data_IF_064935953718
#
_entry.id   IF_064935953718
#
_cell.length_a   1.000
_cell.length_b   1.000
_cell.length_c   1.000
_cell.angle_alpha   90.00
_cell.angle_beta   90.00
_cell.angle_gamma   90.00
#
_symmetry.space_group_name_H-M   'P 1'
#
loop_
_entity.id
_entity.type
_entity.pdbx_description
1 polymer ?
#
# COMPACT_ATOMS: atom_id res chain seq x y z
N UNK A 1 14.57 29.60 -35.59
CA UNK A 1 14.94 30.62 -37.30
C UNK A 1 16.47 30.63 -36.75
N UNK A 2 17.02 30.62 -38.16
CA UNK A 2 18.26 30.28 -38.42
C UNK A 2 18.85 31.75 -38.80
N UNK A 3 18.11 32.81 -39.05
CA UNK A 3 18.51 34.21 -39.25
C UNK A 3 19.39 34.64 -40.33
N UNK A 4 19.62 33.47 -41.19
CA UNK A 4 20.16 33.33 -42.70
C UNK A 4 19.18 33.43 -43.66
N UNK A 5 19.62 34.46 -44.69
CA UNK A 5 18.91 35.02 -45.66
C UNK A 5 19.78 34.42 -46.83
N UNK A 6 18.96 34.01 -47.84
CA UNK A 6 19.57 34.00 -49.30
C UNK A 6 19.16 35.66 -49.93
N UNK A 7 20.28 36.38 -50.63
CA UNK A 7 20.27 37.73 -51.65
C UNK A 7 19.68 37.11 -52.74
N UNK A 8 19.11 38.01 -53.71
CA UNK A 8 19.17 38.06 -55.05
C UNK A 8 20.27 37.73 -55.42
N UNK A 9 20.56 36.88 -57.04
CA UNK A 9 21.62 36.60 -57.50
C UNK A 9 21.82 37.30 -58.64
N UNK A 10 22.39 39.07 -58.53
CA UNK A 10 22.62 39.98 -59.30
C UNK A 10 24.07 39.20 -60.02
N UNK A 11 25.14 39.26 -59.53
CA UNK A 11 26.59 39.08 -59.31
C UNK A 11 27.40 37.33 -58.76
N UNK A 12 28.46 37.43 -59.32
CA UNK A 12 28.98 35.97 -59.30
C UNK A 12 29.19 36.23 -57.15
N UNK A 13 29.14 37.51 -56.66
CA UNK A 13 29.58 37.63 -55.03
C UNK A 13 28.06 37.32 -54.20
N UNK A 14 27.21 37.63 -54.90
CA UNK A 14 26.16 37.39 -54.57
C UNK A 14 25.69 35.92 -54.62
N UNK A 15 26.00 34.88 -55.71
CA UNK A 15 26.00 33.13 -55.69
C UNK A 15 26.80 32.55 -54.89
N UNK A 16 28.13 33.43 -54.73
CA UNK A 16 29.10 32.80 -53.38
C UNK A 16 28.97 32.73 -52.19
N UNK A 17 28.52 34.03 -51.90
CA UNK A 17 27.51 33.83 -50.54
C UNK A 17 26.13 33.61 -50.38
N UNK A 18 25.29 32.91 -51.22
CA UNK A 18 24.29 32.43 -51.36
C UNK A 18 24.47 30.85 -50.97
N UNK A 19 25.81 30.46 -51.74
CA UNK A 19 26.35 28.78 -51.86
C UNK A 19 26.70 28.88 -50.13
N UNK A 20 27.38 29.80 -49.87
CA UNK A 20 28.11 29.83 -48.33
C UNK A 20 26.71 29.34 -47.27
N UNK A 21 26.08 30.12 -47.54
CA UNK A 21 24.60 30.45 -46.60
C UNK A 21 24.06 29.06 -46.46
N UNK A 22 23.61 28.29 -47.89
CA UNK A 22 23.16 27.21 -48.18
C UNK A 22 24.00 25.93 -47.34
N UNK A 23 25.90 26.07 -47.56
CA UNK A 23 26.36 24.84 -47.21
C UNK A 23 26.24 25.22 -45.53
N UNK A 24 25.97 26.38 -44.99
CA UNK A 24 25.95 26.31 -43.53
C UNK A 24 24.65 26.51 -43.02
N UNK A 25 23.73 26.26 -43.65
CA UNK A 25 22.28 26.22 -42.89
C UNK A 25 22.28 24.21 -43.20
N UNK A 26 22.66 23.77 -44.50
CA UNK A 26 22.97 22.56 -44.69
C UNK A 26 23.63 21.99 -43.57
N UNK A 27 24.67 22.01 -43.16
CA UNK A 27 25.03 21.86 -41.58
C UNK A 27 24.86 21.82 -40.33
N UNK A 28 23.93 23.09 -40.49
CA UNK A 28 23.26 23.11 -38.96
C UNK A 28 22.22 22.05 -39.13
N UNK A 29 21.21 21.87 -40.09
CA UNK A 29 20.57 21.12 -40.28
C UNK A 29 21.55 19.59 -40.28
N UNK A 30 22.35 19.06 -40.50
CA UNK A 30 22.60 18.19 -40.30
C UNK A 30 23.10 17.65 -38.45
N UNK A 31 23.80 18.50 -38.30
CA UNK A 31 24.17 18.57 -36.60
C UNK A 31 23.09 18.40 -35.93
N UNK A 32 21.37 19.47 -36.24
CA UNK A 32 20.33 19.42 -35.47
C UNK A 32 19.74 17.69 -35.54
N UNK A 33 20.17 16.89 -36.95
CA UNK A 33 19.47 15.68 -36.95
C UNK A 33 20.40 15.06 -36.42
N UNK A 34 21.50 14.85 -36.38
CA UNK A 34 22.67 13.88 -35.17
C UNK A 34 21.99 14.52 -33.93
N UNK A 35 21.68 15.58 -33.06
CA UNK A 35 21.26 15.83 -31.92
C UNK A 35 20.05 15.08 -31.79
N UNK A 36 19.55 15.38 -32.28
CA UNK A 36 17.82 14.38 -32.63
C UNK A 36 17.77 13.27 -32.35
N UNK A 37 18.89 12.42 -33.00
CA UNK A 37 19.12 11.08 -33.02
C UNK A 37 20.02 10.71 -31.99
N UNK A 38 20.70 11.07 -31.31
CA UNK A 38 21.36 10.74 -30.15
C UNK A 38 21.01 11.58 -29.05
N UNK A 39 19.75 11.77 -28.89
CA UNK A 39 18.96 11.92 -27.94
C UNK A 39 19.20 13.48 -27.09
N UNK A 40 20.29 14.28 -27.60
CA UNK A 40 20.77 15.31 -26.86
C UNK A 40 19.41 16.44 -26.66
N UNK A 41 19.15 16.49 -27.43
CA UNK A 41 17.85 17.39 -27.67
C UNK A 41 16.45 16.98 -26.88
N UNK A 42 16.92 16.05 -25.91
CA UNK A 42 15.51 15.61 -24.75
C UNK A 42 14.12 15.10 -25.77
N UNK A 43 14.41 14.85 -27.13
CA UNK A 43 13.48 13.83 -28.02
C UNK A 43 14.55 12.57 -27.88
N UNK A 44 14.51 12.24 -26.71
CA UNK A 44 14.42 10.82 -26.30
C UNK A 44 13.75 9.97 -27.28
N UNK A 45 14.35 9.19 -28.64
CA UNK A 45 14.12 8.47 -29.59
C UNK A 45 13.66 7.49 -28.13
N UNK A 46 12.30 6.88 -28.46
CA UNK A 46 11.57 5.68 -28.11
C UNK A 46 12.34 4.56 -28.18
N UNK A 47 14.21 4.55 -27.05
CA UNK A 47 14.38 2.85 -26.94
C UNK A 47 12.88 2.04 -26.70
N UNK A 48 12.85 1.27 -27.43
CA UNK A 48 12.28 -0.27 -26.90
C UNK A 48 12.69 -0.35 -24.97
N UNK A 49 12.31 0.32 -24.54
CA UNK A 49 12.31 0.52 -22.93
C UNK A 49 11.26 -0.61 -23.14
N UNK A 50 12.19 -1.80 -22.24
CA UNK A 50 11.03 -2.75 -21.83
C UNK A 50 9.90 -2.36 -21.25
N UNK A 51 8.54 -2.13 -21.82
CA UNK A 51 7.49 -1.80 -21.26
C UNK A 51 6.87 -2.37 -20.11
N UNK A 52 6.93 -1.57 -18.85
CA UNK A 52 6.82 -2.28 -17.55
C UNK A 52 5.51 -2.43 -17.46
N UNK A 53 4.88 -3.75 -16.93
CA UNK A 53 3.76 -3.67 -16.80
C UNK A 53 3.29 -3.16 -15.29
N UNK A 54 2.20 -2.69 -15.23
CA UNK A 54 1.05 -2.02 -13.38
C UNK A 54 1.34 -3.17 -12.99
N UNK A 55 0.57 -4.70 -13.53
CA UNK A 55 0.42 -5.96 -12.64
C UNK A 55 1.67 -6.45 -12.29
N UNK A 56 2.74 -6.57 -13.17
CA UNK A 56 4.41 -7.00 -13.21
C UNK A 56 4.79 -5.91 -11.91
N UNK A 57 4.54 -4.86 -11.81
CA UNK A 57 5.39 -3.73 -11.16
C UNK A 57 4.71 -4.12 -9.85
N UNK A 58 3.51 -4.14 -9.75
CA UNK A 58 2.47 -4.55 -8.05
C UNK A 58 3.30 -5.74 -7.80
N UNK A 59 3.42 -6.85 -8.26
CA UNK A 59 4.09 -8.55 -7.78
C UNK A 59 5.60 -8.05 -7.74
N UNK A 60 6.37 -7.35 -8.32
CA UNK A 60 7.42 -6.97 -7.56
C UNK A 60 7.74 -5.75 -6.41
N UNK A 61 6.69 -5.13 -5.96
CA UNK A 61 6.49 -4.26 -4.97
C UNK A 61 5.99 -5.44 -3.83
N UNK A 62 5.11 -6.59 -4.20
CA UNK A 62 4.80 -7.39 -3.32
C UNK A 62 5.66 -8.15 -2.68
N UNK A 63 6.60 -8.47 -3.47
CA UNK A 63 8.08 -9.54 -3.37
C UNK A 63 8.88 -8.24 -1.85
N UNK A 64 9.40 -7.36 -3.00
CA UNK A 64 9.73 -6.21 -2.06
C UNK A 64 9.48 -5.91 -0.72
N UNK A 65 8.23 -5.85 -0.65
CA UNK A 65 8.02 -5.76 0.82
C UNK A 65 7.83 -6.79 1.44
N UNK A 66 7.74 -8.36 1.06
CA UNK A 66 7.78 -9.35 1.70
C UNK A 66 9.43 -9.24 1.98
N UNK A 67 10.14 -9.57 1.40
CA UNK A 67 11.66 -9.29 1.65
C UNK A 67 11.94 -8.17 3.24
N UNK A 68 10.91 -7.31 3.08
CA UNK A 68 11.15 -6.32 4.31
C UNK A 68 10.33 -6.84 5.14
N UNK A 69 10.15 -7.99 5.42
CA UNK A 69 9.38 -8.58 6.59
C UNK A 69 7.77 -8.08 6.73
N UNK A 70 7.88 -7.27 5.79
CA UNK A 70 5.94 -6.69 5.86
C UNK A 70 5.21 -7.82 5.21
N UNK A 71 3.64 -7.68 6.36
CA UNK A 71 2.70 -8.73 6.32
C UNK A 71 1.76 -7.99 5.51
N UNK A 72 2.08 -7.19 4.21
CA UNK A 72 1.00 -6.79 3.22
C UNK A 72 0.57 -7.46 2.81
N UNK A 73 1.14 -8.54 1.66
CA UNK A 73 0.59 -9.90 1.45
C UNK A 73 -0.33 -9.54 0.63
N UNK A 74 -1.40 -10.18 1.50
CA UNK A 74 -2.73 -10.42 0.62
C UNK A 74 -3.44 -9.14 0.51
N UNK A 75 -3.00 -7.97 1.18
CA UNK A 75 -3.92 -6.54 0.35
C UNK A 75 -2.93 -6.55 -0.72
N UNK A 76 -2.08 -6.34 -1.09
CA UNK A 76 -1.45 -6.42 -2.13
C UNK A 76 -2.33 -7.34 -3.37
N UNK A 77 -2.58 -8.53 -3.09
CA UNK A 77 -3.32 -9.58 -3.76
C UNK A 77 -4.28 -9.06 -4.21
N UNK A 78 -5.17 -8.65 -3.24
CA UNK A 78 -6.14 -8.11 -3.65
C UNK A 78 -6.02 -6.76 -4.36
N UNK A 79 -5.64 -5.58 -3.90
CA UNK A 79 -5.29 -4.76 -5.21
C UNK A 79 -4.86 -5.22 -6.48
N UNK A 80 -4.10 -5.80 -6.49
CA UNK A 80 -3.65 -6.77 -8.07
C UNK A 80 -5.13 -6.88 -8.74
N UNK A 81 -5.71 -8.21 -8.40
CA UNK A 81 -7.06 -8.28 -8.36
C UNK A 81 -7.99 -7.61 -8.74
N UNK A 82 -8.07 -6.52 -8.07
CA UNK A 82 -8.90 -4.98 -8.21
C UNK A 82 -8.40 -4.43 -9.08
N UNK A 83 -6.59 -4.45 -9.42
CA UNK A 83 -6.70 -3.14 -10.93
C UNK A 83 -6.64 -4.34 -11.74
N UNK A 84 -6.54 -5.81 -12.14
CA UNK A 84 -6.73 -6.54 -12.93
C UNK A 84 -8.48 -6.17 -13.60
N UNK A 85 -9.38 -6.42 -12.53
CA UNK A 85 -10.63 -5.62 -12.70
C UNK A 85 -10.83 -4.35 -13.32
N UNK A 86 -10.66 -3.49 -12.86
CA UNK A 86 -10.50 -2.36 -13.47
C UNK A 86 -10.13 -1.52 -14.52
N UNK A 87 -8.84 -2.54 -15.03
CA UNK A 87 -7.76 -1.42 -16.55
C UNK A 87 -7.34 -3.10 -17.11
N UNK A 88 -7.83 -3.85 -16.52
CA UNK A 88 -7.26 -5.20 -17.68
C UNK A 88 -5.76 -5.53 -17.53
N UNK A 89 -5.23 -6.33 -17.93
CA UNK A 89 -3.69 -7.08 -18.05
C UNK A 89 -2.41 -6.05 -18.45
N UNK A 90 -3.21 -5.34 -19.46
CA UNK A 90 -2.05 -4.80 -20.18
C UNK A 90 -1.91 -3.57 -20.03
N UNK A 91 -2.16 -2.45 -18.53
CA UNK A 91 -1.64 -1.40 -18.66
C UNK A 91 -0.23 -1.51 -18.27
N UNK A 92 0.59 -0.44 -19.09
CA UNK A 92 1.80 0.18 -18.45
C UNK A 92 2.22 0.99 -17.43
N UNK A 93 3.25 1.19 -17.22
CA UNK A 93 3.19 2.19 -16.08
C UNK A 93 3.46 3.59 -16.83
N UNK A 94 3.56 3.79 -17.89
CA UNK A 94 3.74 5.54 -18.61
C UNK A 94 2.30 5.64 -19.12
N UNK A 95 1.35 4.72 -18.96
CA UNK A 95 -0.27 4.73 -19.28
C UNK A 95 -0.80 5.15 -17.92
N UNK A 96 -0.30 5.36 -16.87
CA UNK A 96 -1.36 5.38 -14.92
C UNK A 96 -0.29 7.06 -14.87
N UNK A 97 -1.73 7.63 -15.68
CA UNK A 97 -2.01 9.40 -15.25
C UNK A 97 -3.19 10.00 -14.18
N UNK A 98 -3.21 11.03 -14.14
CA UNK A 98 -4.01 12.07 -13.36
C UNK A 98 -5.75 10.85 -13.64
N UNK A 99 -6.19 11.17 -14.80
CA UNK A 99 -7.42 10.15 -15.10
C UNK A 99 -7.60 8.86 -14.74
N UNK A 100 -6.58 8.05 -15.04
CA UNK A 100 -6.26 6.71 -14.64
C UNK A 100 -6.44 6.67 -13.00
N UNK A 101 -5.95 7.33 -12.50
CA UNK A 101 -5.87 7.47 -10.94
C UNK A 101 -7.04 7.70 -10.42
N UNK A 102 -7.68 8.90 -10.69
CA UNK A 102 -9.31 9.41 -10.54
C UNK A 102 -10.37 8.43 -10.59
N UNK A 103 -10.10 7.88 -12.02
CA UNK A 103 -10.97 6.49 -12.22
C UNK A 103 -10.98 5.39 -11.45
N UNK A 104 -9.81 4.81 -10.83
CA UNK A 104 -9.45 3.84 -9.68
C UNK A 104 -10.34 4.07 -8.60
N UNK A 105 -10.40 5.51 -8.05
CA UNK A 105 -10.59 6.06 -6.71
C UNK A 105 -12.16 6.01 -7.34
N UNK A 106 -13.09 6.85 -8.17
CA UNK A 106 -14.55 6.04 -8.42
C UNK A 106 -14.79 4.92 -8.75
N UNK A 107 -14.25 3.86 -9.28
CA UNK A 107 -14.11 2.62 -9.14
C UNK A 107 -14.07 1.75 -7.74
N UNK A 108 -13.51 2.04 -6.93
CA UNK A 108 -13.28 1.65 -5.73
C UNK A 108 -14.78 2.33 -4.70
N UNK A 109 -14.99 3.30 -5.42
CA UNK A 109 -16.45 3.83 -4.10
C UNK A 109 -17.66 3.62 -4.61
N UNK A 110 -18.02 3.34 -6.13
CA UNK A 110 -19.09 3.52 -7.03
C UNK A 110 -19.63 1.95 -7.54
N UNK A 111 -18.64 1.22 -8.06
CA UNK A 111 -18.17 -0.22 -9.08
C UNK A 111 -17.87 -1.23 -8.26
N UNK A 112 -17.04 -1.27 -7.69
CA UNK A 112 -16.36 -1.75 -7.03
C UNK A 112 -17.28 -2.82 -5.84
N UNK A 113 -18.18 -4.36 -6.38
CA UNK A 113 -19.06 -4.83 -5.36
C UNK A 113 -18.16 -6.67 -5.43
N UNK A 114 -17.62 -7.12 -4.32
CA UNK A 114 -16.53 -8.05 -4.32
C UNK A 114 -18.18 -9.17 -4.05
N UNK A 115 -18.92 -8.70 -3.23
CA UNK A 115 -19.89 -9.73 -2.70
C UNK A 115 -21.12 -9.58 -2.87
N UNK A 116 -21.48 -8.59 -4.05
CA UNK A 116 -22.84 -7.79 -4.58
C UNK A 116 -23.07 -7.02 -3.91
N UNK A 117 -21.86 -6.10 -2.65
CA UNK A 117 -22.12 -5.11 -2.15
C UNK A 117 -20.77 -4.18 -2.06
N UNK A 118 -21.27 -2.66 -2.02
CA UNK A 118 -19.88 -1.73 -2.09
C UNK A 118 -19.05 -2.34 -1.13
N UNK A 119 -17.88 -1.94 -1.37
CA UNK A 119 -17.30 -2.28 -0.22
C UNK A 119 -16.95 -1.05 0.86
N UNK A 120 -17.36 -1.44 2.37
CA UNK A 120 -16.83 -0.16 3.30
C UNK A 120 -15.72 0.78 2.85
N UNK A 121 -16.13 2.20 2.92
CA UNK A 121 -15.06 3.35 2.53
C UNK A 121 -13.80 2.85 3.40
N UNK A 122 -13.50 2.42 4.52
CA UNK A 122 -12.08 2.44 5.03
C UNK A 122 -11.51 1.16 4.06
N UNK A 123 -12.32 0.22 3.55
CA UNK A 123 -11.55 -1.14 2.81
C UNK A 123 -11.64 -0.05 1.64
N UNK A 124 -11.89 0.20 0.80
CA UNK A 124 -11.87 0.91 -0.13
C UNK A 124 -10.29 1.90 0.16
N UNK A 125 -10.17 2.55 1.23
CA UNK A 125 -9.04 3.59 1.58
C UNK A 125 -7.87 2.67 1.47
N UNK A 126 -8.22 1.51 2.54
CA UNK A 126 -7.08 0.22 2.66
C UNK A 126 -6.56 -0.04 1.29
N UNK A 127 -7.16 -0.18 -0.07
CA UNK A 127 -6.45 -0.67 -1.35
C UNK A 127 -5.99 0.36 -2.46
N UNK A 128 -6.70 1.62 -1.80
CA UNK A 128 -6.31 2.69 -2.44
C UNK A 128 -4.53 3.31 -1.90
N UNK A 129 -4.82 3.19 -0.56
CA UNK A 129 -3.36 3.43 -0.12
C UNK A 129 -2.10 2.48 -0.50
N UNK A 130 -2.51 1.32 -0.83
CA UNK A 130 -2.05 0.09 -1.05
C UNK A 130 -1.10 0.54 -2.56
N UNK A 131 -1.95 0.67 -3.58
CA UNK A 131 -1.36 1.04 -5.12
C UNK A 131 -0.69 2.34 -5.24
N UNK A 132 -1.26 3.66 -4.05
CA UNK A 132 -0.60 5.04 -4.00
C UNK A 132 0.57 4.44 -3.46
N UNK A 133 0.99 3.64 -2.71
CA UNK A 133 2.36 3.25 -1.83
C UNK A 133 2.93 2.52 -2.67
N UNK A 134 2.66 1.17 -3.91
CA UNK A 134 3.33 1.24 -5.22
C UNK A 134 3.88 2.28 -5.66
N UNK A 135 3.25 3.03 -6.36
CA UNK A 135 3.48 3.96 -7.47
C UNK A 135 4.46 5.07 -7.04
N UNK A 136 4.50 5.26 -4.83
CA UNK A 136 5.77 5.92 -4.66
C UNK A 136 6.68 5.20 -4.72
N UNK A 137 6.72 3.96 -4.81
CA UNK A 137 7.92 3.10 -4.89
C UNK A 137 8.64 3.06 -6.19
N UNK A 138 7.41 2.83 -7.11
CA UNK A 138 7.76 3.06 -8.91
C UNK A 138 8.65 4.32 -8.71
N UNK A 139 8.01 5.75 -7.89
CA UNK A 139 9.23 6.84 -8.34
C UNK A 139 10.49 6.50 -7.58
N UNK A 140 10.26 5.99 -6.68
CA UNK A 140 11.63 5.77 -5.76
C UNK A 140 12.85 4.54 -6.40
N UNK A 141 12.02 4.00 -7.24
CA UNK A 141 13.11 2.96 -8.65
C UNK A 141 13.19 3.78 -9.96
N UNK A 142 12.70 4.96 -10.04
CA UNK A 142 13.23 5.90 -11.14
C UNK A 142 12.03 5.34 -12.43
N UNK A 143 10.94 4.52 -11.82
CA UNK A 143 10.28 3.81 -13.31
C UNK A 143 9.07 4.65 -13.79
N UNK A 144 8.73 5.74 -12.60
CA UNK A 144 8.05 6.85 -13.14
C UNK A 144 8.29 8.26 -12.53
N UNK A 145 8.23 9.08 -13.02
CA UNK A 145 9.63 10.37 -12.83
C UNK A 145 8.02 11.28 -11.22
N UNK A 146 6.99 10.80 -11.20
CA UNK A 146 6.11 11.35 -10.16
C UNK A 146 4.37 10.59 -10.06
N UNK A 147 4.35 10.59 -9.07
CA UNK A 147 3.02 9.61 -8.83
C UNK A 147 1.78 10.05 -9.00
N UNK A 148 1.17 9.96 -10.15
CA UNK A 148 -0.50 10.33 -10.39
C UNK A 148 -1.35 11.12 -9.41
N UNK A 149 -1.05 10.27 -8.31
CA UNK A 149 -2.20 10.39 -7.43
C UNK A 149 -1.79 11.73 -6.68
N UNK A 150 -0.51 12.19 -6.82
CA UNK A 150 -0.44 13.69 -5.98
C UNK A 150 -1.29 14.66 -6.74
N UNK A 151 -1.42 14.97 -7.51
CA UNK A 151 -1.97 15.67 -8.74
C UNK A 151 -3.83 15.65 -8.62
N UNK A 152 -4.08 14.54 -7.87
CA UNK A 152 -5.67 14.40 -7.35
C UNK A 152 -5.98 15.32 -6.67
N UNK A 153 -7.06 16.41 -5.89
CA UNK A 153 -7.41 17.03 -5.50
C UNK A 153 -7.38 16.29 -3.61
N UNK A 154 -7.30 17.04 -2.33
CA UNK A 154 -7.51 16.49 -1.15
C UNK A 154 -8.83 15.56 -0.88
N UNK A 155 -9.87 16.32 -1.39
CA UNK A 155 -11.19 16.01 -1.37
C UNK A 155 -11.47 15.42 -2.17
N UNK A 156 -10.50 14.57 -3.64
CA UNK A 156 -11.08 13.93 -4.58
C UNK A 156 -10.23 12.23 -3.88
N UNK A 157 -9.58 12.43 -3.11
CA UNK A 157 -8.97 11.32 -2.58
C UNK A 157 -9.57 10.43 -1.21
N UNK A 158 -9.76 9.18 -1.52
CA UNK A 158 -10.20 8.12 -0.41
C UNK A 158 -9.46 8.28 0.84
N UNK A 159 -10.21 9.22 2.12
CA UNK A 159 -9.46 9.41 3.46
C UNK A 159 -10.18 8.44 4.01
N UNK A 160 -9.36 8.16 5.18
CA UNK A 160 -10.01 7.40 6.18
C UNK A 160 -10.70 7.79 6.82
N UNK A 161 -12.19 7.03 7.13
CA UNK A 161 -12.97 7.46 7.82
C UNK A 161 -12.57 7.62 9.08
N UNK A 162 -13.50 8.46 10.01
CA UNK A 162 -13.28 8.28 11.14
C UNK A 162 -14.14 6.96 11.99
N UNK A 163 -13.60 6.29 12.90
CA UNK A 163 -13.79 5.42 13.79
C UNK A 163 -14.41 5.68 14.82
N UNK A 164 -16.20 5.75 15.11
CA UNK A 164 -16.36 5.48 16.40
C UNK A 164 -15.85 4.00 17.01
N UNK A 165 -15.48 4.03 18.22
CA UNK A 165 -15.03 3.00 18.68
C UNK A 165 -16.38 2.33 19.75
N UNK A 166 -16.96 1.37 19.26
CA UNK A 166 -17.83 0.83 19.96
C UNK A 166 -17.16 -0.17 20.89
N UNK A 167 -17.63 0.16 22.65
CA UNK A 167 -17.08 -0.37 23.53
C UNK A 167 -18.16 -1.09 24.60
N UNK A 168 -18.55 -2.38 25.10
CA UNK A 168 -19.28 -2.99 25.96
C UNK A 168 -19.08 -1.85 27.29
N UNK A 169 -20.21 -1.57 27.70
CA UNK A 169 -20.41 -1.32 29.11
C UNK A 169 -20.35 -2.10 30.02
N UNK A 170 -20.28 -1.79 31.70
CA UNK A 170 -19.90 -2.88 32.60
C UNK A 170 -21.31 -3.40 32.20
N UNK A 171 -22.47 -2.86 32.54
CA UNK A 171 -23.72 -3.94 32.67
C UNK A 171 -23.65 -4.52 31.75
N UNK A 172 -22.87 -4.65 30.57
CA UNK A 172 -23.28 -5.20 29.52
C UNK A 172 -22.72 -6.41 29.53
N UNK A 173 -21.58 -6.26 30.02
CA UNK A 173 -20.12 -7.70 30.64
C UNK A 173 -20.86 -7.73 31.48
N UNK A 174 -21.84 -7.68 32.39
CA UNK A 174 -22.34 -8.39 33.66
C UNK A 174 -23.45 -9.44 32.97
N UNK A 175 -24.03 -8.54 31.87
CA UNK A 175 -25.33 -9.29 31.48
C UNK A 175 -24.44 -10.53 30.35
N UNK A 176 -23.35 -10.05 29.96
CA UNK A 176 -23.31 -11.43 29.17
C UNK A 176 -22.33 -12.75 30.06
N UNK A 177 -21.57 -12.26 31.51
CA UNK A 177 -21.59 -13.50 32.18
C UNK A 177 -22.60 -14.33 32.58
N UNK A 178 -23.59 -13.25 32.99
CA UNK A 178 -25.27 -14.00 33.16
C UNK A 178 -25.99 -14.45 32.12
N UNK A 179 -24.90 -14.60 30.51
CA UNK A 179 -26.02 -15.04 30.04
C UNK A 179 -25.04 -16.68 29.47
N UNK A 180 -25.88 -17.37 29.41
CA UNK A 180 -25.48 -19.06 29.41
C UNK A 180 -25.12 -19.12 27.65
N UNK A 181 -23.79 -19.56 27.43
CA UNK A 181 -23.13 -20.03 25.80
C UNK A 181 -23.13 -21.50 25.44
N UNK A 182 -23.51 -21.62 24.61
CA UNK A 182 -23.20 -23.29 23.80
C UNK A 182 -21.63 -23.15 24.10
N UNK A 183 -20.63 -22.51 23.71
CA UNK A 183 -19.22 -22.73 24.57
C UNK A 183 -19.24 -21.73 25.43
N UNK A 184 -18.55 -22.32 26.56
CA UNK A 184 -18.28 -21.66 27.89
C UNK A 184 -16.64 -21.51 27.59
N UNK A 185 -16.06 -21.95 27.19
CA UNK A 185 -14.22 -21.54 27.23
C UNK A 185 -14.27 -20.01 26.02
N UNK A 186 -14.87 -20.53 24.92
CA UNK A 186 -15.40 -18.79 24.13
C UNK A 186 -15.69 -17.83 25.09
N UNK A 187 -16.83 -18.26 26.29
CA UNK A 187 -16.81 -17.56 26.73
C UNK A 187 -15.73 -16.43 27.71
N UNK A 188 -15.28 -17.41 28.34
CA UNK A 188 -14.09 -17.22 29.62
C UNK A 188 -13.17 -17.13 28.83
N UNK A 189 -12.54 -17.29 27.49
CA UNK A 189 -11.48 -16.84 26.86
C UNK A 189 -11.93 -15.19 26.67
N UNK A 190 -12.88 -14.39 26.13
CA UNK A 190 -13.33 -13.29 25.77
C UNK A 190 -13.57 -12.82 27.05
N UNK A 191 -14.58 -13.01 28.08
CA UNK A 191 -14.33 -12.42 29.28
C UNK A 191 -12.77 -12.05 30.15
N UNK A 192 -11.80 -13.23 30.40
CA UNK A 192 -10.56 -13.04 30.04
C UNK A 192 -9.86 -11.91 29.53
N UNK A 193 -9.90 -11.86 28.47
CA UNK A 193 -9.95 -10.86 27.55
C UNK A 193 -10.31 -9.25 28.05
N UNK A 194 -11.58 -9.16 27.99
CA UNK A 194 -11.75 -7.88 28.75
C UNK A 194 -11.26 -7.36 29.54
N UNK A 195 -10.83 -8.66 30.67
CA UNK A 195 -10.34 -7.92 31.99
C UNK A 195 -8.83 -7.87 31.80
N UNK A 196 -8.39 -8.68 31.01
CA UNK A 196 -7.07 -8.16 30.99
C UNK A 196 -6.26 -7.61 29.56
N UNK A 197 -7.44 -7.03 28.73
CA UNK A 197 -6.92 -5.97 27.62
C UNK A 197 -6.04 -7.04 26.28
N UNK A 198 -5.51 -8.31 26.88
CA UNK A 198 -5.15 -8.97 25.49
C UNK A 198 -6.10 -9.08 24.37
N UNK A 199 -5.19 -9.30 23.28
CA UNK A 199 -5.79 -9.42 21.90
C UNK A 199 -6.36 -11.36 21.90
N UNK A 200 -7.31 -11.60 21.29
CA UNK A 200 -7.62 -13.30 20.78
C UNK A 200 -6.27 -13.74 20.45
N UNK A 201 -5.42 -13.27 19.32
CA UNK A 201 -4.21 -13.90 19.33
C UNK A 201 -3.42 -13.76 20.10
N UNK A 202 -3.14 -13.44 20.96
CA UNK A 202 -2.41 -13.47 21.82
C UNK A 202 -3.04 -14.09 23.44
N UNK A 203 -4.26 -14.47 23.67
CA UNK A 203 -4.39 -15.37 24.01
C UNK A 203 -4.36 -16.79 23.50
N UNK A 204 -4.91 -17.20 22.16
CA UNK A 204 -5.30 -18.36 21.71
C UNK A 204 -3.41 -19.14 21.65
N UNK A 205 -2.41 -17.93 22.16
CA UNK A 205 -1.00 -18.05 22.20
C UNK A 205 -0.63 -18.26 23.54
N UNK A 206 -1.17 -17.71 24.77
CA UNK A 206 -0.78 -17.48 25.86
C UNK A 206 -0.34 -19.15 26.13
N UNK A 207 0.47 -19.72 26.90
CA UNK A 207 0.96 -20.44 27.74
C UNK A 207 1.33 -20.64 29.33
N UNK A 208 1.12 -21.34 30.16
CA UNK A 208 1.73 -21.35 31.28
C UNK A 208 3.15 -21.25 31.66
N UNK A 209 3.77 -20.87 31.04
CA UNK A 209 5.01 -20.72 31.30
C UNK A 209 5.13 -19.15 31.19
N UNK A 210 4.01 -18.24 30.38
CA UNK A 210 4.10 -17.22 30.44
C UNK A 210 2.97 -16.53 31.45
N UNK A 211 2.85 -17.29 32.75
CA UNK A 211 2.13 -17.41 33.84
C UNK A 211 3.03 -17.21 35.50
N UNK A 212 3.14 -16.15 35.87
CA UNK A 212 4.21 -16.20 37.18
C UNK A 212 3.67 -15.63 38.33
N UNK A 213 3.79 -16.41 39.32
CA UNK A 213 3.16 -15.82 40.42
C UNK A 213 4.09 -14.75 41.27
N UNK A 214 4.32 -13.44 41.45
CA UNK A 214 4.68 -12.52 42.03
C UNK A 214 4.08 -11.93 43.69
N UNK A 215 4.78 -12.53 44.52
CA UNK A 215 4.31 -12.76 45.75
C UNK A 215 2.66 -12.99 46.05
N UNK A 216 1.71 -12.41 46.18
CA UNK A 216 0.62 -12.12 46.08
C UNK A 216 -0.20 -12.26 44.74
N UNK A 217 0.71 -11.48 43.81
CA UNK A 217 -0.27 -11.14 41.91
C UNK A 217 0.33 -11.70 41.29
N UNK A 218 -0.75 -12.69 40.59
CA UNK A 218 -0.45 -13.57 39.47
C UNK A 218 -0.33 -12.02 38.03
N UNK A 219 1.17 -12.16 37.11
CA UNK A 219 1.69 -11.87 36.16
C UNK A 219 1.36 -12.39 35.01
N UNK A 220 1.27 -11.53 33.71
CA UNK A 220 1.65 -12.23 32.48
C UNK A 220 2.68 -11.86 31.84
N UNK A 221 3.86 -12.42 31.54
CA UNK A 221 5.20 -11.63 30.42
C UNK A 221 4.26 -12.65 28.77
N UNK A 222 4.28 -11.67 28.16
CA UNK A 222 3.58 -11.91 26.77
C UNK A 222 4.49 -11.41 25.90
N UNK A 223 5.09 -11.53 24.90
CA UNK A 223 5.33 -11.60 23.65
C UNK A 223 4.25 -11.23 22.51
N UNK A 224 3.26 -9.81 22.66
CA UNK A 224 2.11 -9.86 21.55
C UNK A 224 2.79 -9.86 19.86
N UNK A 225 1.50 -10.93 19.42
CA UNK A 225 1.89 -11.45 18.29
C UNK A 225 1.86 -10.21 17.49
N UNK A 226 1.27 -9.01 17.19
CA UNK A 226 0.52 -8.08 16.62
C UNK A 226 2.60 -7.30 16.38
N UNK A 227 2.62 -6.68 17.65
CA UNK A 227 3.32 -5.38 17.79
C UNK A 227 4.88 -6.51 17.88
N UNK A 228 4.93 -6.92 18.50
CA UNK A 228 5.83 -8.31 18.87
C UNK A 228 6.88 -7.45 19.90
N UNK A 229 5.86 -6.86 20.47
CA UNK A 229 6.42 -6.14 22.00
C UNK A 229 6.19 -6.49 23.24
N UNK A 230 6.75 -6.94 24.40
CA UNK A 230 6.77 -7.86 25.49
C UNK A 230 5.98 -6.70 26.47
N UNK A 231 5.55 -7.62 27.29
CA UNK A 231 4.30 -6.74 27.84
C UNK A 231 4.27 -7.41 29.25
N UNK A 232 4.51 -7.01 30.22
CA UNK A 232 4.48 -7.72 31.73
C UNK A 232 2.86 -7.00 32.40
N UNK A 233 2.25 -7.56 32.64
CA UNK A 233 0.59 -7.76 32.68
C UNK A 233 0.58 -8.24 33.87
N UNK A 234 -0.07 -7.42 35.09
CA UNK A 234 -0.83 -8.26 36.64
C UNK A 234 -2.47 -8.37 36.21
N UNK A 235 -2.62 -9.50 36.57
CA UNK A 235 -3.53 -9.96 36.64
C UNK A 235 -4.75 -9.36 37.72
N UNK A 236 -5.57 -9.03 37.44
CA UNK A 236 -7.06 -8.61 38.33
C UNK A 236 -7.89 -9.96 38.51
N UNK A 237 -8.23 -9.77 40.11
CA UNK A 237 -9.41 -11.05 40.51
C UNK A 237 -9.99 -11.65 39.45
N UNK A 238 -10.79 -10.23 38.93
CA UNK A 238 -11.90 -10.77 37.69
C UNK A 238 -11.15 -11.24 36.44
N UNK A 239 -9.97 -11.04 36.45
CA UNK A 239 -8.92 -11.50 35.15
C UNK A 239 -8.70 -13.29 35.03
N UNK A 240 -8.45 -13.19 36.52
CA UNK A 240 -8.27 -14.64 36.99
C UNK A 240 -9.01 -15.91 37.57
N UNK A 241 -10.60 -14.95 37.58
CA UNK A 241 -12.19 -16.02 37.51
C UNK A 241 -12.03 -16.83 36.24
N UNK A 242 -11.42 -15.90 35.28
CA UNK A 242 -11.82 -16.39 33.82
C UNK A 242 -10.55 -17.33 33.35
N UNK A 243 -9.48 -17.28 33.87
CA UNK A 243 -8.63 -18.62 33.50
C UNK A 243 -8.96 -19.75 34.20
N UNK A 244 -8.34 -20.51 33.04
CA UNK A 244 -8.79 -21.84 33.16
C UNK A 244 -7.48 -22.38 34.42
N UNK A 245 -8.21 -23.78 35.34
CA UNK A 245 -6.97 -23.65 36.24
C UNK A 245 -5.95 -24.92 35.52
N UNK A 246 -4.82 -24.88 36.22
CA UNK A 246 -3.49 -25.33 35.38
C UNK A 246 -3.56 -26.81 35.22
N UNK A 247 -4.09 -27.69 36.42
CA UNK A 247 -4.43 -28.57 37.12
C UNK A 247 -2.59 -28.93 36.75
N UNK A 248 -2.76 -30.65 36.03
CA UNK A 248 -1.31 -31.16 35.42
C UNK A 248 -0.85 -30.88 34.07
N UNK A 249 -1.03 -29.22 33.77
CA UNK A 249 -0.80 -29.22 32.40
C UNK A 249 0.62 -28.87 32.69
N UNK A 250 1.99 -28.48 31.93
CA UNK A 250 3.19 -28.46 31.77
C UNK A 250 3.42 -26.92 31.15
N UNK A 251 4.36 -26.59 31.50
CA UNK A 251 5.15 -25.05 31.18
C UNK A 251 4.21 -24.56 29.39
N UNK A 252 4.75 -25.16 28.61
CA UNK A 252 4.30 -25.24 27.39
C UNK A 252 2.91 -25.27 26.95
N UNK A 253 2.06 -25.97 27.69
CA UNK A 253 0.57 -26.40 26.99
C UNK A 253 0.26 -24.87 27.15
N UNK A 254 -1.12 -25.08 26.58
CA UNK A 254 -1.95 -23.54 26.54
C UNK A 254 -2.36 -23.35 27.64
N UNK A 255 -2.97 -22.37 27.99
CA UNK A 255 -3.30 -21.72 28.97
C UNK A 255 -4.92 -21.95 28.57
#
# INVERSE_FOLDING_TARGET
YLKMYIVPETDENSRRQNQATLVAANKIKADRIIELTNGEAGIKQAKDEPKIYLLDWMQKYKENQAKRGKKDGAQIVTAINILKMYAGEKVTMDMIDKPFCQGYIDYLLTEYKPNGKLVMHSTAHNYYRVVNGALNAAVREDIIKINPFTRIGSSDKIHKPESKREYMTVDEVRKLIATPMQNEEVKAAYLFSCFCGLRISDITALKWENVYQDGEQTRLEVVMQKTKAPIYLPLSPEALRWMPERGNKGPKDKV
#
